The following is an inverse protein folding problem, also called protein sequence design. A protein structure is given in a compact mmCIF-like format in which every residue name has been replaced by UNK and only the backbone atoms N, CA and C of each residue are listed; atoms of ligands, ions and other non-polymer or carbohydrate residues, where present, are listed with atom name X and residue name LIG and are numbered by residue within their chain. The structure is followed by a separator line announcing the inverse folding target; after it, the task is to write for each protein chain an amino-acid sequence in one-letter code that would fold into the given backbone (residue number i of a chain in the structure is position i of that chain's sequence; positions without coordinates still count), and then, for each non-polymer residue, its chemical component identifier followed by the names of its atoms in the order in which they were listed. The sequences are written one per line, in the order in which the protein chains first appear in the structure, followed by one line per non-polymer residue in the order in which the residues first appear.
data_IF_246006110533
#
_entry.id   IF_246006110533
#
_cell.length_a   1.000
_cell.length_b   1.000
_cell.length_c   1.000
_cell.angle_alpha   90.00
_cell.angle_beta   90.00
_cell.angle_gamma   90.00
#
_symmetry.space_group_name_H-M   'P 1'
#
loop_
_entity.id
_entity.type
_entity.pdbx_description
1 polymer ?
#
# COMPACT_ATOMS: atom_id res chain seq x y z
N UNK A 1 8.53 -25.62 -1.09
CA UNK A 1 9.50 -24.78 -0.51
C UNK A 1 8.32 -23.80 0.40
N UNK A 2 9.14 -23.06 1.88
CA UNK A 2 8.13 -22.52 3.03
C UNK A 2 7.70 -21.24 1.88
N UNK A 3 7.01 -20.42 2.82
CA UNK A 3 6.21 -19.30 2.54
C UNK A 3 7.52 -18.23 2.92
N UNK A 4 7.98 -18.59 3.92
CA UNK A 4 9.27 -17.62 4.37
C UNK A 4 10.33 -17.57 2.93
N UNK A 5 10.58 -18.87 2.78
CA UNK A 5 11.88 -19.39 1.50
C UNK A 5 11.68 -18.53 0.31
N UNK A 6 9.79 -18.57 0.04
CA UNK A 6 9.42 -18.30 -1.24
C UNK A 6 9.82 -15.97 -0.79
N UNK A 7 9.08 -15.95 0.36
CA UNK A 7 9.06 -14.31 0.80
C UNK A 7 10.57 -14.00 0.45
N UNK A 8 11.56 -14.45 0.86
CA UNK A 8 12.55 -14.44 0.94
C UNK A 8 13.59 -14.16 -0.87
N UNK A 9 13.23 -15.48 -1.26
CA UNK A 9 13.22 -15.19 -2.94
C UNK A 9 13.01 -14.11 -3.67
N UNK A 10 11.79 -13.88 -3.52
CA UNK A 10 10.76 -12.91 -3.72
C UNK A 10 11.49 -10.58 -3.63
N UNK A 11 11.78 -11.44 -2.33
CA UNK A 11 12.80 -9.61 -1.73
C UNK A 11 13.57 -9.45 -2.39
N UNK A 12 14.70 -10.57 -2.52
CA UNK A 12 16.14 -10.75 -3.13
C UNK A 12 15.76 -10.23 -4.53
N UNK A 13 14.80 -10.68 -5.22
CA UNK A 13 14.36 -10.63 -6.60
C UNK A 13 13.94 -8.98 -6.74
N UNK A 14 13.30 -8.39 -6.06
CA UNK A 14 13.00 -7.08 -6.12
C UNK A 14 14.11 -5.77 -5.28
N UNK A 15 15.49 -6.61 -5.26
CA UNK A 15 16.34 -6.18 -4.91
C UNK A 15 16.00 -5.27 -3.41
N UNK A 16 15.63 -5.80 -2.95
CA UNK A 16 15.36 -4.98 -1.73
C UNK A 16 15.97 -5.30 -0.25
N UNK A 17 16.55 -4.15 0.42
CA UNK A 17 17.38 -5.03 2.20
C UNK A 17 16.11 -4.15 2.94
N UNK A 18 15.30 -5.32 3.34
CA UNK A 18 14.48 -5.51 4.83
C UNK A 18 15.14 -5.52 6.15
N UNK A 19 14.44 -5.41 7.10
CA UNK A 19 15.04 -5.37 8.41
C UNK A 19 15.33 -7.35 8.46
N UNK A 20 16.28 -8.23 9.48
CA UNK A 20 15.90 -9.48 9.86
C UNK A 20 15.04 -9.70 10.41
N UNK A 21 14.05 -10.69 10.30
CA UNK A 21 13.09 -11.14 10.54
C UNK A 21 11.76 -10.65 10.02
N UNK A 22 11.99 -9.96 8.95
CA UNK A 22 11.06 -9.17 7.91
C UNK A 22 9.95 -10.44 7.47
N UNK A 23 10.58 -10.94 6.94
CA UNK A 23 10.10 -12.01 5.93
C UNK A 23 9.56 -12.99 7.09
N UNK A 24 9.87 -13.24 7.97
CA UNK A 24 9.28 -14.25 9.04
C UNK A 24 7.58 -13.50 9.27
N UNK A 25 8.02 -11.94 9.23
CA UNK A 25 6.85 -11.28 9.71
C UNK A 25 5.65 -11.15 8.85
N UNK A 26 6.00 -11.66 7.58
CA UNK A 26 5.65 -11.26 6.46
C UNK A 26 4.41 -12.60 6.51
N UNK A 27 4.90 -13.81 6.21
CA UNK A 27 4.60 -14.83 6.73
C UNK A 27 3.18 -15.36 7.85
N UNK A 28 3.66 -14.31 8.87
CA UNK A 28 3.21 -14.51 9.89
C UNK A 28 1.74 -13.81 10.19
N UNK A 29 1.55 -12.40 8.63
CA UNK A 29 0.61 -11.63 8.67
C UNK A 29 -0.19 -12.75 7.57
N UNK A 30 0.24 -13.29 6.49
CA UNK A 30 -0.13 -14.03 5.67
C UNK A 30 -0.75 -15.53 5.66
N UNK A 31 -0.62 -16.20 7.06
CA UNK A 31 -1.10 -16.55 8.05
C UNK A 31 -2.36 -16.14 8.67
N UNK A 32 -2.16 -15.28 9.42
CA UNK A 32 -3.79 -14.61 10.02
C UNK A 32 -4.05 -14.17 9.03
N UNK A 33 -3.83 -13.72 8.04
CA UNK A 33 -4.65 -13.16 6.66
C UNK A 33 -5.52 -14.47 5.93
N UNK A 34 -5.13 -15.24 6.02
CA UNK A 34 -5.87 -16.57 5.13
C UNK A 34 -6.91 -17.32 6.62
N UNK A 35 -6.32 -16.97 7.78
CA UNK A 35 -7.31 -17.22 9.05
C UNK A 35 -8.64 -16.70 8.94
N UNK A 36 -8.73 -15.26 9.07
CA UNK A 36 -9.17 -14.80 8.71
C UNK A 36 -10.76 -14.57 7.82
N UNK A 37 -9.89 -14.32 6.48
CA UNK A 37 -10.31 -14.81 5.29
C UNK A 37 -11.42 -15.98 4.97
N UNK A 38 -11.34 -16.92 5.66
CA UNK A 38 -12.56 -18.25 5.89
C UNK A 38 -13.97 -17.49 6.21
N UNK A 39 -13.53 -16.12 7.30
CA UNK A 39 -14.85 -15.67 8.03
C UNK A 39 -15.85 -14.78 7.27
N UNK A 40 -14.46 -13.76 6.92
CA UNK A 40 -14.99 -12.25 6.78
C UNK A 40 -15.08 -12.01 5.39
N UNK A 41 -14.03 -12.64 4.56
CA UNK A 41 -13.93 -12.44 3.06
C UNK A 41 -12.93 -10.99 2.36
N UNK A 42 -11.95 -10.88 3.46
CA UNK A 42 -11.19 -9.93 3.42
C UNK A 42 -10.27 -9.67 2.17
N UNK A 43 -9.93 -11.00 1.23
CA UNK A 43 -9.65 -10.54 -0.37
C UNK A 43 -9.98 -12.12 -0.50
N UNK A 44 -10.06 -11.70 -2.15
CA UNK A 44 -10.74 -13.09 -3.07
C UNK A 44 -9.50 -13.94 -3.38
N UNK A 45 -8.50 -13.79 -3.14
CA UNK A 45 -7.35 -14.61 -3.45
C UNK A 45 -7.20 -15.98 -2.21
N UNK A 46 -7.44 -16.81 -2.05
CA UNK A 46 -7.20 -17.42 -1.53
C UNK A 46 -5.97 -18.70 -1.20
N UNK A 47 -5.20 -19.33 -2.23
CA UNK A 47 -4.30 -19.61 -2.07
C UNK A 47 -3.17 -19.50 -1.91
N UNK A 48 -2.05 -19.90 -1.00
CA UNK A 48 -1.03 -19.53 -0.13
C UNK A 48 -0.55 -18.72 -1.04
N UNK A 49 0.24 -19.55 -2.13
CA UNK A 49 1.52 -19.28 -3.33
C UNK A 49 0.66 -17.80 -3.70
N UNK A 50 -0.32 -17.44 -4.43
CA UNK A 50 -0.66 -16.57 -4.57
C UNK A 50 -1.03 -15.20 -3.54
N UNK A 51 -1.31 -15.19 -2.48
CA UNK A 51 -1.25 -14.22 -1.59
C UNK A 51 0.32 -13.83 -1.52
N UNK A 52 1.41 -14.62 -1.74
CA UNK A 52 3.04 -14.48 -1.08
C UNK A 52 3.16 -13.58 -2.43
N UNK A 53 3.01 -13.56 -3.78
CA UNK A 53 2.80 -13.08 -4.83
C UNK A 53 2.43 -11.86 -5.32
N UNK A 54 0.48 -11.79 -4.88
CA UNK A 54 -0.03 -10.76 -5.63
C UNK A 54 -0.76 -9.45 -4.71
N UNK A 55 -0.20 -10.46 -2.97
CA UNK A 55 -0.53 -9.18 -2.08
C UNK A 55 1.21 -9.06 -1.23
N UNK A 56 1.79 -9.55 -1.19
CA UNK A 56 3.27 -9.52 -0.12
C UNK A 56 4.02 -8.74 -1.14
N UNK A 57 4.71 -9.49 -2.44
CA UNK A 57 5.46 -9.35 -3.50
C UNK A 57 5.09 -7.94 -4.10
N UNK A 58 3.83 -8.04 -4.41
CA UNK A 58 3.39 -7.09 -4.89
C UNK A 58 2.96 -5.57 -4.23
N UNK A 59 2.74 -5.35 -3.02
CA UNK A 59 2.55 -4.51 -2.25
C UNK A 59 4.27 -4.10 -1.75
N UNK A 60 5.34 -4.59 -1.89
CA UNK A 60 7.25 -4.50 -1.82
C UNK A 60 7.55 -3.67 -2.87
N UNK A 61 6.76 -4.41 -4.11
CA UNK A 61 7.38 -3.89 -5.55
C UNK A 61 7.29 -2.50 -5.55
N UNK A 62 6.53 -1.40 -4.87
CA UNK A 62 6.41 -0.29 -5.03
C UNK A 62 7.64 0.62 -4.14
N UNK A 63 8.09 -0.13 -3.45
CA UNK A 63 9.82 0.33 -3.00
C UNK A 63 10.82 0.35 -4.00
N UNK A 64 10.45 -0.32 -4.92
CA UNK A 64 11.32 -0.27 -6.36
C UNK A 64 11.64 0.96 -6.97
N UNK A 65 10.54 1.86 -6.93
CA UNK A 65 10.10 2.89 -7.35
C UNK A 65 9.65 4.13 -6.71
N UNK A 66 9.29 4.14 -5.27
CA UNK A 66 9.25 5.28 -4.31
C UNK A 66 10.40 5.46 -3.04
N UNK A 67 11.32 6.35 -3.19
CA UNK A 67 12.87 6.83 -2.74
C UNK A 67 11.56 7.40 -1.43
N UNK A 68 11.45 7.24 -0.42
CA UNK A 68 10.77 7.70 0.85
C UNK A 68 11.51 7.81 1.98
N UNK A 69 11.66 9.07 2.53
CA UNK A 69 12.37 9.56 3.56
C UNK A 69 12.09 9.07 4.94
N UNK A 70 13.46 8.83 5.56
CA UNK A 70 13.18 7.89 7.15
C UNK A 70 12.23 9.18 7.79
N UNK A 71 11.35 7.93 8.97
CA UNK A 71 10.59 8.97 9.30
C UNK A 71 9.14 9.58 8.86
N UNK A 72 9.48 9.41 6.99
CA UNK A 72 7.99 9.66 5.93
C UNK A 72 6.73 9.42 6.66
N UNK A 73 5.73 10.02 6.58
CA UNK A 73 3.98 9.38 7.43
C UNK A 73 3.72 8.90 5.85
N UNK A 74 3.44 7.97 5.56
CA UNK A 74 2.50 6.77 4.74
C UNK A 74 1.12 6.72 5.35
N UNK A 75 0.07 7.44 4.43
CA UNK A 75 -1.42 6.67 4.36
C UNK A 75 -1.64 6.02 2.94
N UNK A 76 -2.37 4.57 3.80
CA UNK A 76 -2.73 3.79 3.12
C UNK A 76 -4.43 3.84 3.11
N UNK A 77 -4.88 4.54 1.98
CA UNK A 77 -6.43 4.59 1.72
C UNK A 77 -7.02 3.45 1.06
N UNK A 78 -8.02 3.23 2.03
CA UNK A 78 -8.76 1.70 1.52
C UNK A 78 -7.48 0.78 1.27
N UNK A 79 -7.67 0.55 2.51
CA UNK A 79 -6.09 -0.54 3.22
C UNK A 79 -6.88 -1.87 3.09
N UNK A 80 -8.40 -2.21 3.14
CA UNK A 80 -8.78 -3.42 2.98
C UNK A 80 -7.83 -4.04 4.15
N UNK A 81 -7.42 -5.40 3.46
CA UNK A 81 -7.08 -6.82 4.82
C UNK A 81 -5.56 -5.53 5.17
N UNK A 82 -4.87 -4.40 4.96
CA UNK A 82 -3.60 -3.37 5.52
C UNK A 82 -2.57 -3.84 3.98
N UNK A 83 -3.47 -4.02 2.95
CA UNK A 83 -2.26 -3.91 1.44
C UNK A 83 -2.53 -2.78 0.84
N UNK A 84 -1.42 -1.86 0.70
CA UNK A 84 -0.13 -2.31 0.70
C UNK A 84 0.70 -2.00 1.90
N UNK A 85 0.03 -1.09 2.51
CA UNK A 85 0.72 -0.78 3.92
C UNK A 85 0.93 -1.56 5.10
N UNK A 86 0.69 -2.76 5.42
CA UNK A 86 1.25 -3.32 6.65
C UNK A 86 2.54 -3.90 6.01
N UNK A 87 2.60 -4.35 4.42
CA UNK A 87 3.93 -5.01 4.12
C UNK A 87 4.88 -3.74 3.94
N UNK A 88 4.45 -2.45 3.39
CA UNK A 88 5.57 -1.74 3.89
C UNK A 88 5.65 -1.24 4.73
N UNK A 89 5.37 -1.64 6.24
CA UNK A 89 5.65 -1.06 7.29
C UNK A 89 6.13 -2.08 7.85
N UNK A 90 6.08 -3.59 8.08
CA UNK A 90 7.16 -4.42 7.72
C UNK A 90 8.59 -4.27 7.38
N UNK A 91 8.63 -3.61 6.06
CA UNK A 91 10.10 -3.70 5.45
C UNK A 91 10.19 -2.55 5.56
N UNK A 92 9.85 -1.37 6.25
CA UNK A 92 10.43 0.42 6.56
C UNK A 92 9.72 0.29 7.75
N UNK A 93 10.59 -0.12 8.75
CA UNK A 93 10.08 0.32 10.07
C UNK A 93 10.47 1.59 10.78
N UNK A 94 10.58 2.71 9.72
CA UNK A 94 11.36 3.77 10.27
C UNK A 94 10.33 4.95 9.37
N UNK A 95 9.45 3.81 8.44
CA UNK A 95 8.07 4.66 8.39
C UNK A 95 6.97 5.00 9.34
N UNK A 96 6.51 6.10 9.42
CA UNK A 96 4.96 6.37 9.98
C UNK A 96 4.03 5.87 9.10
N UNK A 97 3.06 4.73 9.42
CA UNK A 97 2.16 4.19 8.62
C UNK A 97 0.95 4.06 9.10
N UNK A 98 -0.42 4.66 8.68
CA UNK A 98 -1.43 4.69 8.89
C UNK A 98 -1.78 4.43 7.78
N UNK A 99 -3.28 3.05 8.55
CA UNK A 99 -4.53 2.08 7.10
C UNK A 99 -5.64 2.51 7.94
N UNK A 100 -6.16 3.43 6.78
CA UNK A 100 -7.50 3.74 6.58
C UNK A 100 -8.44 2.87 5.98
N UNK A 101 -9.76 2.86 6.06
CA UNK A 101 -10.51 1.87 5.75
C UNK A 101 -11.58 2.44 6.31
N UNK A 102 -13.13 2.07 5.68
CA UNK A 102 -14.52 2.20 6.20
C UNK A 102 -14.92 1.40 7.31
N UNK A 103 -14.47 0.16 6.84
CA UNK A 103 -14.71 -1.16 7.52
C UNK A 103 -14.02 -1.31 8.25
N UNK A 104 -15.10 -1.95 9.46
CA UNK A 104 -14.87 -1.53 10.63
C UNK A 104 -14.24 -3.22 11.24
N UNK A 105 -14.93 -4.27 10.26
CA UNK A 105 -13.78 -5.40 10.27
C UNK A 105 -12.63 -5.57 9.91
N UNK A 106 -12.62 -4.82 9.00
CA UNK A 106 -11.06 -4.74 7.81
C UNK A 106 -10.39 -4.12 9.35
N UNK A 107 -10.64 -3.15 10.14
CA UNK A 107 -9.60 -2.30 10.84
C UNK A 107 -9.46 -3.00 12.04
N UNK A 108 -10.36 -3.55 12.01
CA UNK A 108 -10.36 -4.94 13.51
C UNK A 108 -9.09 -6.19 13.29
N UNK A 109 -9.17 -6.49 11.82
CA UNK A 109 -8.13 -7.38 11.36
C UNK A 109 -7.02 -6.48 11.19
N UNK A 110 -6.73 -5.54 10.73
CA UNK A 110 -5.54 -4.99 10.84
C UNK A 110 -4.32 -4.63 11.89
N UNK A 111 -5.77 -4.14 13.12
CA UNK A 111 -5.68 -3.90 14.33
C UNK A 111 -4.32 -4.89 15.13
N UNK A 112 -5.77 -6.43 14.84
CA UNK A 112 -5.06 -7.27 15.39
C UNK A 112 -3.16 -8.20 14.59
N UNK A 113 -3.58 -7.33 13.44
CA UNK A 113 -2.20 -7.96 12.60
C UNK A 113 -0.67 -6.97 13.38
N UNK A 114 -1.26 -6.02 13.36
CA UNK A 114 -0.30 -4.91 14.20
C UNK A 114 -0.09 -5.34 15.13
N UNK A 115 -0.71 -5.62 16.41
CA UNK A 115 -0.09 -6.43 17.85
C UNK A 115 0.37 -7.77 17.47
N UNK A 116 -0.26 -8.47 16.74
CA UNK A 116 1.04 -10.12 16.63
C UNK A 116 1.85 -9.74 15.38
N UNK A 117 2.28 -8.65 14.69
CA UNK A 117 3.51 -8.77 13.95
C UNK A 117 4.98 -7.37 14.78
N UNK A 118 3.69 -6.96 16.24
CA UNK A 118 4.92 -5.95 16.99
C UNK A 118 4.68 -4.76 15.95
N UNK A 119 4.19 -4.06 15.13
CA UNK A 119 4.72 -3.13 14.44
C UNK A 119 4.78 -1.46 15.23
N UNK A 120 5.44 -1.08 15.95
CA UNK A 120 5.14 0.25 16.81
C UNK A 120 5.24 1.22 16.05
N UNK A 121 5.21 1.26 14.34
CA UNK A 121 5.39 2.35 13.47
C UNK A 121 4.38 2.37 12.52
N UNK A 122 2.95 1.20 12.97
CA UNK A 122 1.75 1.29 12.57
C UNK A 122 0.75 1.72 12.92
N UNK A 123 -0.31 2.11 12.28
CA UNK A 123 -1.54 2.71 13.41
C UNK A 123 -3.20 2.29 12.09
N UNK A 124 -3.63 1.59 12.61
CA UNK A 124 -5.28 1.15 11.80
C UNK A 124 -6.02 2.17 12.22
N UNK A 125 -7.18 3.01 11.19
CA UNK A 125 -8.37 3.88 11.86
C UNK A 125 -9.51 3.06 10.64
N UNK A 126 -10.37 3.80 11.34
CA UNK A 126 -11.51 2.86 11.14
C UNK A 126 -12.41 4.99 10.75
N UNK A 127 -12.48 4.95 9.48
CA UNK A 127 -13.35 6.23 8.71
C UNK A 127 -13.03 6.02 7.32
N UNK A 128 -14.39 6.79 7.03
CA UNK A 128 -14.06 7.31 5.52
C UNK A 128 -12.99 8.47 4.87
N UNK A 129 -12.42 8.12 3.88
CA UNK A 129 -11.34 9.33 3.52
C UNK A 129 -11.19 10.45 3.26
N UNK A 130 -13.21 10.69 3.43
CA UNK A 130 -13.45 12.28 2.80
C UNK A 130 -13.74 12.99 3.99
N UNK A 131 -14.04 12.30 5.13
CA UNK A 131 -14.57 12.84 6.41
C UNK A 131 -13.12 12.58 7.56
N UNK A 132 -11.78 11.75 7.15
CA UNK A 132 -10.56 11.74 8.03
C UNK A 132 -9.79 13.21 7.95
N UNK A 133 -9.39 13.21 9.23
CA UNK A 133 -8.94 14.39 9.35
C UNK A 133 -7.47 14.23 10.59
N UNK A 134 -6.94 13.86 10.04
CA UNK A 134 -5.29 13.69 11.05
C UNK A 134 -4.65 15.07 11.35
N UNK A 135 -4.05 15.03 12.37
CA UNK A 135 -3.23 15.51 13.30
C UNK A 135 -2.38 16.08 13.00
N UNK A 136 -1.78 15.40 11.43
CA UNK A 136 -0.59 16.25 10.81
C UNK A 136 -0.84 15.13 9.68
N UNK A 137 -0.31 15.88 8.20
CA UNK A 137 -0.67 15.77 6.79
C UNK A 137 0.47 14.62 6.86
N UNK A 138 0.59 14.03 5.22
CA UNK A 138 1.13 12.61 4.90
C UNK A 138 2.07 13.06 4.32
N UNK A 139 3.29 12.72 3.65
CA UNK A 139 4.17 12.68 2.69
C UNK A 139 3.84 12.24 1.78
N UNK A 140 3.11 10.57 1.93
CA UNK A 140 2.83 9.93 0.49
C UNK A 140 1.12 8.85 1.12
N UNK A 141 0.60 9.09 0.18
CA UNK A 141 -0.92 8.52 0.25
C UNK A 141 -0.68 7.92 -0.87
N UNK A 142 -1.63 6.53 -0.32
CA UNK A 142 -1.06 5.46 -1.71
C UNK A 142 -2.50 5.08 -1.62
N UNK A 143 -2.68 3.89 -2.43
CA UNK A 143 -4.01 2.66 -2.23
C UNK A 143 -3.79 2.03 -3.49
N UNK A 144 -4.28 0.67 -3.09
CA UNK A 144 -4.34 -0.39 -4.10
C UNK A 144 -5.59 -0.44 -5.16
N UNK A 145 -7.07 -0.05 -4.06
CA UNK A 145 -8.13 -0.15 -4.92
C UNK A 145 -9.26 1.28 -5.28
N UNK A 146 -8.45 1.47 -5.07
CA UNK A 146 -9.42 3.48 -6.12
C UNK A 146 -9.79 2.59 -7.23
N UNK A 147 -10.89 2.59 -7.97
CA UNK A 147 -11.70 2.40 -9.13
C UNK A 147 -11.30 3.45 -10.18
N UNK A 148 -10.98 4.88 -9.62
CA UNK A 148 -10.28 6.31 -10.67
C UNK A 148 -9.47 6.79 -10.02
N UNK A 149 -8.78 7.29 -10.90
CA UNK A 149 -7.51 8.49 -10.33
C UNK A 149 -8.29 9.40 -9.69
N UNK A 150 -8.75 10.11 -10.68
CA UNK A 150 -9.41 11.74 -9.85
C UNK A 150 -10.21 11.80 -8.93
N UNK A 151 -11.22 10.13 -8.10
CA UNK A 151 -11.81 10.05 -7.21
C UNK A 151 -10.78 9.95 -6.03
N UNK A 152 -9.60 9.34 -6.26
CA UNK A 152 -8.41 8.60 -5.39
C UNK A 152 -7.99 10.57 -5.23
N UNK A 153 -7.62 11.45 -6.35
CA UNK A 153 -6.77 12.70 -6.09
C UNK A 153 -7.63 13.27 -5.45
N UNK A 154 -8.99 13.22 -5.78
CA UNK A 154 -9.84 14.57 -4.93
C UNK A 154 -9.73 13.95 -3.04
N UNK A 155 -9.73 12.90 -3.02
CA UNK A 155 -9.80 12.40 -1.48
C UNK A 155 -8.49 12.50 -0.72
N UNK A 156 -7.40 12.07 -1.32
CA UNK A 156 -6.05 12.19 -1.08
C UNK A 156 -5.59 13.34 -0.94
N UNK A 157 -5.72 13.98 -1.82
CA UNK A 157 -4.48 15.64 -2.31
C UNK A 157 -5.09 16.41 -0.71
N UNK A 158 -6.18 16.44 -0.32
CA UNK A 158 -6.32 17.83 1.18
C UNK A 158 -5.69 16.75 2.50
N UNK A 159 -4.96 15.44 2.31
CA UNK A 159 -4.32 14.52 2.90
C UNK A 159 -2.91 14.95 3.11
N UNK A 160 -2.39 15.76 2.15
CA UNK A 160 -0.46 15.58 1.69
C UNK A 160 -0.47 16.76 2.47
N UNK A 161 0.98 16.45 2.93
CA UNK A 161 1.67 17.79 3.28
C UNK A 161 2.95 18.35 1.89
N UNK A 162 3.46 19.57 1.75
CA UNK A 162 3.57 20.40 0.74
C UNK A 162 4.57 19.31 0.47
N UNK A 163 4.65 19.41 -0.96
CA UNK A 163 5.36 18.41 -1.60
C UNK A 163 5.17 16.90 -1.86
N UNK A 164 4.11 16.35 -0.73
CA UNK A 164 3.45 15.27 -1.06
C UNK A 164 3.05 14.38 -2.43
N UNK A 165 3.48 13.25 -2.37
CA UNK A 165 2.71 12.33 -3.03
C UNK A 165 1.76 11.54 -2.89
N UNK A 166 0.35 11.31 -4.31
CA UNK A 166 -0.57 10.29 -4.29
C UNK A 166 0.05 9.26 -5.34
N UNK A 167 -0.07 7.84 -4.85
CA UNK A 167 0.29 7.03 -5.50
C UNK A 167 -0.79 5.85 -5.35
N UNK A 168 -0.94 5.82 -6.80
CA UNK A 168 -2.05 4.95 -6.94
C UNK A 168 -1.64 3.48 -7.67
N UNK A 169 -1.79 2.41 -6.88
CA UNK A 169 -1.06 0.71 -7.74
C UNK A 169 -2.11 0.59 -8.41
N UNK A 170 -2.08 0.42 -9.96
CA UNK A 170 -2.88 -0.54 -10.90
C UNK A 170 -2.51 -1.73 -11.52
N UNK A 171 -3.00 -2.13 -12.39
CA UNK A 171 -2.63 -3.40 -13.54
C UNK A 171 -2.43 -2.46 -14.43
N UNK A 172 -3.22 -2.79 -15.75
CA UNK A 172 -2.87 -1.94 -17.12
C UNK A 172 -2.70 -0.74 -16.52
N UNK A 173 -1.97 0.19 -17.43
CA UNK A 173 -1.78 1.29 -17.20
C UNK A 173 -2.90 2.52 -17.95
N UNK A 174 -3.89 3.00 -17.09
CA UNK A 174 -5.18 3.44 -17.30
C UNK A 174 -5.58 5.05 -17.91
N UNK A 175 -4.82 4.70 -18.77
CA UNK A 175 -4.88 6.26 -19.94
C UNK A 175 -6.12 6.71 -19.99
N UNK A 176 -7.42 6.16 -19.56
CA UNK A 176 -8.48 7.00 -20.16
C UNK A 176 -8.69 7.58 -18.63
N UNK A 177 -8.12 7.07 -17.36
CA UNK A 177 -8.11 7.75 -16.13
C UNK A 177 -7.29 8.87 -16.05
N UNK A 178 -6.01 8.81 -16.79
CA UNK A 178 -4.88 9.70 -16.70
C UNK A 178 -5.31 11.18 -17.63
N UNK A 179 -6.04 10.27 -18.60
CA UNK A 179 -6.78 11.67 -19.53
C UNK A 179 -7.48 12.81 -19.08
N UNK A 180 -8.35 11.85 -17.83
CA UNK A 180 -9.48 12.35 -17.10
C UNK A 180 -8.95 13.31 -16.12
N UNK A 181 -7.27 13.88 -15.65
CA UNK A 181 -7.06 14.02 -14.33
C UNK A 181 -7.61 15.52 -14.38
N UNK A 182 -8.12 15.93 -13.42
CA UNK A 182 -7.71 17.16 -12.77
C UNK A 182 -6.97 17.91 -13.19
N UNK A 183 -6.49 19.51 -13.62
CA UNK A 183 -5.37 20.10 -14.05
C UNK A 183 -4.61 20.47 -12.92
N UNK A 184 -5.18 20.61 -11.50
CA UNK A 184 -4.52 20.80 -10.16
C UNK A 184 -3.84 19.79 -9.88
N UNK A 185 -4.13 17.98 -10.87
CA UNK A 185 -3.34 17.02 -10.52
C UNK A 185 -2.21 16.48 -11.21
N UNK A 186 -0.63 16.86 -11.44
CA UNK A 186 0.12 16.76 -12.20
C UNK A 186 0.69 15.18 -12.13
N UNK A 187 0.82 14.16 -13.01
CA UNK A 187 1.38 13.01 -13.01
C UNK A 187 2.81 13.10 -13.39
N UNK A 188 3.66 12.95 -12.06
CA UNK A 188 4.92 12.73 -11.83
C UNK A 188 5.88 11.53 -13.09
N UNK A 189 5.15 10.38 -12.56
CA UNK A 189 5.59 8.83 -13.25
C UNK A 189 4.63 7.80 -13.56
N UNK A 190 4.56 7.10 -14.53
CA UNK A 190 3.86 6.03 -14.52
C UNK A 190 5.28 4.30 -14.70
N UNK A 191 5.71 4.34 -13.74
CA UNK A 191 6.64 3.00 -13.98
C UNK A 191 5.72 1.82 -13.45
N UNK A 192 6.39 0.55 -14.75
CA UNK A 192 6.16 -0.59 -14.69
C UNK A 192 6.41 -1.29 -13.20
N UNK A 193 5.77 -2.00 -12.97
CA UNK A 193 6.33 -2.95 -11.66
C UNK A 193 6.68 -4.09 -12.00
N UNK A 194 7.92 -4.95 -11.82
CA UNK A 194 8.40 -6.06 -11.86
C UNK A 194 8.23 -6.87 -10.93
N UNK A 195 6.85 -7.73 -10.40
CA UNK A 195 6.68 -7.99 -9.55
C UNK A 195 6.78 -9.85 -9.79
N UNK A 196 8.00 -10.50 -8.85
CA UNK A 196 8.62 -11.75 -8.70
C UNK A 196 7.24 -12.54 -8.86
N UNK A 197 6.74 -13.53 -9.53
CA UNK A 197 5.93 -14.47 -9.69
C UNK A 197 4.26 -13.62 -10.71
N UNK A 198 4.44 -12.85 -10.90
CA UNK A 198 3.15 -12.00 -11.65
C UNK A 198 3.94 -11.81 -12.86
N UNK A 199 2.85 -12.96 -13.67
CA UNK A 199 3.20 -12.40 -15.01
C UNK A 199 1.89 -11.09 -15.48
N UNK A 200 0.79 -10.58 -14.82
CA UNK A 200 0.36 -9.64 -15.40
C UNK A 200 0.76 -8.05 -15.19
N UNK A 201 0.45 -7.25 -15.66
CA UNK A 201 0.98 -5.58 -15.80
C UNK A 201 0.67 -5.65 -14.21
N UNK A 202 1.48 -4.91 -13.31
CA UNK A 202 1.45 -3.71 -12.61
C UNK A 202 2.23 -2.33 -12.92
N UNK A 203 1.31 -1.62 -12.60
CA UNK A 203 2.12 -0.01 -12.73
C UNK A 203 1.83 0.84 -11.52
N UNK A 204 3.00 1.62 -10.99
CA UNK A 204 2.28 2.83 -10.10
C UNK A 204 1.95 4.22 -11.18
N UNK A 205 0.73 4.97 -10.69
CA UNK A 205 0.54 6.13 -11.35
C UNK A 205 1.05 7.26 -10.05
N UNK A 206 2.32 7.81 -10.12
CA UNK A 206 3.17 8.64 -9.26
C UNK A 206 2.25 10.52 -9.74
N UNK A 207 1.37 11.05 -8.71
CA UNK A 207 0.88 12.08 -8.84
C UNK A 207 1.35 12.92 -7.76
N UNK A 208 1.34 14.37 -8.07
CA UNK A 208 1.32 15.84 -6.98
C UNK A 208 0.34 16.17 -7.15
N UNK A 209 -0.14 17.71 -6.41
CA UNK A 209 -0.98 18.63 -6.67
C UNK A 209 -0.26 18.82 -7.70
N UNK A 210 -0.65 19.67 -8.95
CA UNK A 210 -0.01 20.66 -9.74
C UNK A 210 0.71 22.00 -9.12
N UNK A 211 1.50 22.70 -9.43
CA UNK A 211 2.15 24.04 -8.68
C UNK A 211 1.09 25.10 -9.35
N UNK A 212 0.63 25.53 -8.13
CA UNK A 212 -0.43 26.61 -8.35
C UNK A 212 0.59 27.72 -9.39
N UNK A 213 0.16 28.13 -10.59
CA UNK A 213 0.50 29.79 -11.04
C UNK A 213 0.61 30.92 -10.24
N UNK A 214 1.73 31.48 -9.94
CA UNK A 214 2.04 32.06 -8.77
C UNK A 214 0.64 33.59 -9.05
#
# INVERSE_FOLDING_TARGET
MTIVATLDAGVRSLGLAVPAGATAKLATFLALLAKWNRTFNLTAIREPAQMVTHHVLDSLAVLTQLVLASGARLLDVGSGPGLPGLPLAVARPDLAVTLLDSNGKKVSFIQQAIGELGLANAAAVAARAESFRPAAPFDVVISRAFSDLAAFAAVGRPLLAPGGLLVAMKGILPEDELAALPSAIAVVATPALAVPGVDAQRHLIIMQPAESDP
#
